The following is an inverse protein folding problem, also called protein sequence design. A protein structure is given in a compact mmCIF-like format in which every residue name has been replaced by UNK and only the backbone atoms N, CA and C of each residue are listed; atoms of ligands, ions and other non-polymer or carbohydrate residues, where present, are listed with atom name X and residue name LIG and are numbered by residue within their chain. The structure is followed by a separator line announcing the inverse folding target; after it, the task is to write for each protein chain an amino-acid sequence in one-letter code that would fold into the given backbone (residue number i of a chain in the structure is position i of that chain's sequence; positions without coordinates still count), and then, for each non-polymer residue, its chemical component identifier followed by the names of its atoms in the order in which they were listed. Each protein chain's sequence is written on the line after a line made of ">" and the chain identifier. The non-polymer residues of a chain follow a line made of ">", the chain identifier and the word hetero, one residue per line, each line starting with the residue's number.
data_IF_623431909556
#
_entry.id   IF_623431909556
#
_cell.length_a   1.000
_cell.length_b   1.000
_cell.length_c   1.000
_cell.angle_alpha   90.00
_cell.angle_beta   90.00
_cell.angle_gamma   90.00
#
_symmetry.space_group_name_H-M   'P 1'
#
loop_
_entity.id
_entity.type
_entity.pdbx_description
1 polymer ?
#
# COMPACT_ATOMS: atom_id res chain seq x y z
N UNK A 1 53.21 33.67 -16.61
CA UNK A 1 51.57 33.26 -15.74
C UNK A 1 51.25 33.69 -17.33
N UNK A 2 50.79 32.66 -17.81
CA UNK A 2 49.61 33.55 -19.20
C UNK A 2 48.78 31.90 -19.25
N UNK A 3 47.40 32.53 -19.13
CA UNK A 3 46.02 32.05 -19.05
C UNK A 3 45.73 31.37 -20.79
N UNK A 4 45.69 29.98 -20.26
CA UNK A 4 45.17 29.25 -21.36
C UNK A 4 43.75 29.26 -21.88
N UNK A 5 43.43 30.24 -22.90
CA UNK A 5 42.50 30.44 -23.38
C UNK A 5 41.13 28.96 -24.19
N UNK A 6 40.26 28.65 -22.90
CA UNK A 6 39.30 27.78 -23.21
C UNK A 6 38.48 28.06 -23.88
N UNK A 7 37.98 27.94 -25.16
CA UNK A 7 36.91 28.31 -26.69
C UNK A 7 36.06 27.72 -25.79
N UNK A 8 34.67 28.46 -25.46
CA UNK A 8 33.80 28.49 -24.82
C UNK A 8 32.98 28.05 -26.52
N UNK A 9 32.02 26.90 -25.93
CA UNK A 9 31.34 26.20 -26.85
C UNK A 9 29.57 26.66 -27.21
N UNK A 10 28.62 27.01 -27.92
CA UNK A 10 27.42 27.79 -28.19
C UNK A 10 26.34 26.28 -28.18
N UNK A 11 25.23 26.76 -27.33
CA UNK A 11 24.43 25.86 -27.35
C UNK A 11 23.44 25.95 -28.56
N UNK A 12 23.20 24.86 -29.12
CA UNK A 12 23.13 24.67 -30.66
C UNK A 12 21.08 25.20 -30.42
N UNK A 13 20.70 24.46 -29.36
CA UNK A 13 19.20 24.79 -28.86
C UNK A 13 19.12 26.65 -28.17
N UNK A 14 20.10 26.64 -27.72
CA UNK A 14 19.46 28.62 -26.89
C UNK A 14 20.60 29.25 -27.35
N UNK A 15 21.78 29.17 -27.87
CA UNK A 15 22.88 29.83 -28.49
C UNK A 15 23.73 30.19 -27.09
N UNK A 16 23.11 29.55 -26.03
CA UNK A 16 24.01 29.86 -24.37
C UNK A 16 25.47 29.61 -24.68
N UNK A 17 26.52 30.31 -24.14
CA UNK A 17 27.95 29.93 -24.49
C UNK A 17 28.33 28.89 -22.89
N UNK A 18 29.23 27.80 -23.43
CA UNK A 18 29.13 26.71 -22.01
C UNK A 18 30.42 26.26 -22.44
N UNK A 19 31.50 25.78 -20.97
CA UNK A 19 32.24 25.61 -20.82
C UNK A 19 32.85 24.35 -22.15
N UNK A 20 34.08 24.27 -22.86
CA UNK A 20 34.32 23.09 -23.68
C UNK A 20 34.21 21.97 -23.59
N UNK A 21 33.80 21.06 -22.00
CA UNK A 21 33.48 19.90 -21.55
C UNK A 21 32.49 19.69 -21.04
N UNK A 22 31.66 21.07 -21.17
CA UNK A 22 30.26 20.71 -20.12
C UNK A 22 29.37 20.06 -20.84
N UNK A 23 28.96 19.08 -20.59
CA UNK A 23 28.06 17.91 -20.89
C UNK A 23 26.86 18.30 -21.58
N UNK A 24 26.48 19.19 -20.75
CA UNK A 24 24.79 19.88 -20.87
C UNK A 24 25.35 21.31 -21.04
N UNK A 25 24.13 21.91 -21.60
CA UNK A 25 24.23 23.20 -21.43
C UNK A 25 23.77 23.90 -20.21
N UNK A 26 24.34 24.77 -19.70
CA UNK A 26 24.33 25.35 -17.79
C UNK A 26 23.02 26.00 -17.82
N UNK A 27 21.80 26.88 -19.03
CA UNK A 27 21.12 27.93 -19.09
C UNK A 27 20.08 26.94 -19.37
N UNK A 28 19.72 25.39 -20.49
CA UNK A 28 18.48 24.96 -21.03
C UNK A 28 18.07 23.47 -20.56
N UNK A 29 19.86 22.66 -20.18
CA UNK A 29 19.76 21.22 -20.19
C UNK A 29 19.89 20.88 -21.18
N UNK A 30 20.17 21.31 -22.44
CA UNK A 30 20.53 20.52 -23.80
C UNK A 30 21.49 19.70 -23.71
N UNK A 31 21.89 18.44 -23.96
CA UNK A 31 23.03 17.71 -24.26
C UNK A 31 23.84 18.44 -25.37
N UNK A 32 25.57 18.42 -25.41
CA UNK A 32 25.80 19.84 -26.64
C UNK A 32 27.39 18.32 -27.23
N UNK A 33 27.00 17.08 -26.13
CA UNK A 33 27.76 15.68 -27.74
C UNK A 33 26.75 14.72 -27.60
N UNK A 34 27.01 14.39 -29.07
CA UNK A 34 26.52 13.11 -29.55
C UNK A 34 27.05 11.99 -29.20
N UNK A 35 26.61 10.93 -28.87
CA UNK A 35 26.81 9.57 -28.29
C UNK A 35 26.41 8.66 -29.73
N UNK A 36 28.18 8.05 -30.29
CA UNK A 36 28.25 7.06 -31.22
C UNK A 36 29.22 5.75 -30.24
N UNK A 37 28.87 4.44 -30.75
CA UNK A 37 29.69 3.48 -30.04
C UNK A 37 29.50 2.91 -28.41
N UNK A 38 29.31 1.75 -28.70
CA UNK A 38 29.51 0.78 -27.35
C UNK A 38 29.28 0.68 -25.78
N UNK A 39 28.32 -0.20 -26.03
CA UNK A 39 28.80 -1.59 -25.14
C UNK A 39 29.02 -1.45 -23.47
N UNK A 40 28.18 -1.53 -22.43
CA UNK A 40 28.65 -2.49 -21.69
C UNK A 40 27.71 -2.44 -20.07
N UNK A 41 27.26 -3.30 -19.52
CA UNK A 41 26.67 -3.62 -18.93
C UNK A 41 25.47 -2.59 -18.29
N UNK A 42 24.53 -3.35 -18.34
CA UNK A 42 23.12 -3.16 -17.69
C UNK A 42 22.90 -3.15 -16.25
N UNK A 43 23.99 -3.68 -15.38
CA UNK A 43 24.26 -3.61 -14.29
C UNK A 43 23.91 -2.45 -13.18
N UNK A 44 24.02 -1.18 -14.13
CA UNK A 44 24.14 0.27 -13.46
C UNK A 44 22.79 1.05 -13.76
N UNK A 45 22.35 0.60 -14.39
CA UNK A 45 20.62 1.31 -15.02
C UNK A 45 19.61 1.18 -13.30
N UNK A 46 20.11 -0.20 -12.56
CA UNK A 46 19.14 -0.80 -11.89
C UNK A 46 19.06 -0.10 -10.25
N UNK A 47 20.16 0.25 -10.41
CA UNK A 47 20.39 1.27 -9.07
C UNK A 47 19.91 2.51 -8.48
N UNK A 48 19.44 2.96 -9.53
CA UNK A 48 18.38 4.66 -9.10
C UNK A 48 17.12 4.97 -9.46
N UNK A 49 16.54 3.67 -9.58
CA UNK A 49 15.14 3.77 -9.51
C UNK A 49 14.72 3.53 -8.73
N UNK A 50 14.61 4.60 -8.00
CA UNK A 50 13.75 4.80 -6.70
C UNK A 50 12.88 6.33 -6.90
N UNK A 51 12.03 6.28 -7.97
CA UNK A 51 11.46 7.37 -7.74
C UNK A 51 9.67 7.57 -7.08
N UNK A 52 9.13 8.42 -6.34
CA UNK A 52 8.17 8.48 -5.96
C UNK A 52 7.10 8.28 -7.19
N UNK A 53 5.97 7.77 -6.95
CA UNK A 53 4.76 7.78 -7.74
C UNK A 53 4.21 8.95 -8.14
N UNK A 54 4.56 9.83 -7.55
CA UNK A 54 4.45 11.56 -8.13
C UNK A 54 5.49 12.34 -8.72
N UNK A 55 6.26 12.03 -9.02
CA UNK A 55 7.18 12.44 -9.74
C UNK A 55 7.42 12.10 -10.98
N UNK A 56 7.05 10.49 -11.42
CA UNK A 56 6.99 10.16 -12.39
C UNK A 56 5.83 10.51 -13.20
N UNK A 57 4.56 11.33 -12.57
CA UNK A 57 3.14 11.76 -13.87
C UNK A 57 3.80 13.10 -14.21
N UNK A 58 4.49 13.85 -13.63
CA UNK A 58 4.63 15.14 -14.47
C UNK A 58 6.69 15.05 -14.98
N UNK A 59 6.92 14.28 -15.81
CA UNK A 59 8.35 14.38 -15.99
C UNK A 59 8.18 14.30 -17.82
N UNK A 60 8.46 15.17 -18.57
CA UNK A 60 8.75 15.18 -19.67
C UNK A 60 9.22 14.34 -20.71
N UNK A 61 9.96 13.60 -20.05
CA UNK A 61 11.08 12.34 -20.41
C UNK A 61 10.06 11.17 -20.73
N UNK A 62 9.09 10.83 -19.50
CA UNK A 62 8.41 10.40 -19.46
C UNK A 62 7.26 10.01 -20.89
N UNK A 63 7.45 11.23 -21.33
CA UNK A 63 6.28 11.02 -22.61
C UNK A 63 6.91 10.16 -23.47
N UNK A 64 8.37 10.59 -23.79
CA UNK A 64 9.08 9.69 -24.87
C UNK A 64 9.19 8.67 -24.44
N UNK A 65 9.94 8.30 -23.42
CA UNK A 65 9.66 6.78 -22.71
C UNK A 65 8.88 5.79 -23.24
N UNK A 66 7.49 6.18 -23.38
CA UNK A 66 5.86 5.39 -23.50
C UNK A 66 6.12 4.76 -24.68
N UNK A 67 6.46 5.65 -25.95
CA UNK A 67 6.64 5.24 -27.09
C UNK A 67 7.96 3.92 -27.15
N UNK A 68 8.80 4.25 -26.34
CA UNK A 68 10.10 3.24 -26.61
C UNK A 68 9.56 1.65 -25.89
N UNK A 69 8.63 2.30 -24.66
CA UNK A 69 8.49 0.62 -23.77
C UNK A 69 6.98 -0.06 -24.63
N UNK A 70 6.37 0.62 -25.43
CA UNK A 70 5.17 -0.13 -26.23
C UNK A 70 6.45 -1.10 -27.26
N UNK A 71 7.18 -0.49 -27.82
CA UNK A 71 8.18 -1.43 -28.96
C UNK A 71 8.71 -2.60 -28.28
N UNK A 72 9.20 -2.29 -26.83
CA UNK A 72 10.43 -2.92 -26.06
C UNK A 72 9.38 -4.73 -25.47
N UNK A 73 8.25 -3.81 -25.22
CA UNK A 73 7.05 -4.86 -24.82
C UNK A 73 6.71 -6.12 -26.06
N UNK A 74 6.63 -5.01 -26.87
CA UNK A 74 6.14 -6.01 -28.01
C UNK A 74 7.23 -7.32 -28.48
N UNK A 75 8.35 -6.55 -28.32
CA UNK A 75 9.34 -8.14 -28.85
C UNK A 75 10.09 -8.88 -27.33
N UNK A 76 9.60 -8.17 -26.32
CA UNK A 76 9.50 -9.49 -25.00
C UNK A 76 8.35 -10.19 -24.86
N UNK A 77 7.27 -9.63 -25.97
CA UNK A 77 5.99 -10.93 -25.82
C UNK A 77 6.76 -12.04 -26.23
N UNK A 78 7.32 -11.82 -28.19
CA UNK A 78 7.45 -12.75 -28.88
C UNK A 78 8.76 -13.50 -28.39
N UNK A 79 9.18 -13.12 -27.29
CA UNK A 79 10.73 -13.73 -26.67
C UNK A 79 10.28 -14.54 -25.16
N UNK A 80 9.45 -14.55 -24.73
CA UNK A 80 8.49 -15.13 -23.71
C UNK A 80 7.53 -16.21 -24.22
N UNK A 81 7.12 -16.32 -25.35
CA UNK A 81 6.32 -17.01 -26.72
C UNK A 81 7.16 -18.48 -27.13
N UNK A 82 8.61 -17.71 -26.94
CA UNK A 82 10.04 -18.66 -27.55
C UNK A 82 10.30 -19.89 -25.98
N UNK A 83 10.19 -18.86 -24.75
CA UNK A 83 11.04 -19.36 -23.46
C UNK A 83 9.88 -20.36 -22.72
N UNK A 84 8.89 -20.10 -22.95
CA UNK A 84 7.66 -21.19 -21.89
C UNK A 84 7.45 -22.67 -22.09
N UNK A 85 7.64 -23.11 -20.92
CA UNK A 85 7.36 -24.65 -21.28
C UNK A 85 5.97 -25.39 -20.88
N UNK A 86 5.05 -24.53 -20.59
CA UNK A 86 3.29 -24.86 -20.26
C UNK A 86 2.54 -23.38 -20.33
N UNK A 87 1.36 -24.39 -20.89
CA UNK A 87 0.50 -23.68 -21.70
C UNK A 87 -0.24 -22.38 -20.73
N UNK A 88 -0.14 -22.67 -19.08
CA UNK A 88 -0.43 -21.57 -17.73
C UNK A 88 0.53 -20.56 -18.09
N UNK A 89 1.57 -20.99 -17.98
CA UNK A 89 2.77 -19.94 -17.82
C UNK A 89 2.64 -18.63 -19.24
N UNK A 90 2.74 -19.71 -20.21
CA UNK A 90 2.40 -18.90 -21.72
C UNK A 90 0.68 -17.80 -21.67
N UNK A 91 -0.26 -18.16 -20.68
CA UNK A 91 -1.47 -17.35 -20.57
C UNK A 91 -1.40 -16.35 -19.72
N UNK A 92 -0.34 -16.48 -18.53
CA UNK A 92 -0.23 -15.44 -18.22
C UNK A 92 0.21 -14.59 -18.04
N UNK A 93 1.61 -14.97 -19.12
CA UNK A 93 2.58 -13.97 -19.82
C UNK A 93 2.07 -13.18 -20.70
N UNK A 94 0.92 -13.64 -21.47
CA UNK A 94 0.13 -13.18 -22.50
C UNK A 94 -0.65 -11.78 -21.60
N UNK A 95 -1.53 -12.66 -20.72
CA UNK A 95 -2.25 -11.65 -19.61
C UNK A 95 -1.43 -10.26 -19.04
N UNK A 96 -0.39 -10.49 -19.08
CA UNK A 96 0.75 -9.61 -17.98
C UNK A 96 1.08 -8.39 -19.48
N UNK A 97 1.37 -9.25 -20.50
CA UNK A 97 1.82 -8.30 -22.18
C UNK A 97 0.70 -7.37 -21.77
N UNK A 98 -0.53 -8.08 -22.38
CA UNK A 98 -1.82 -7.11 -22.48
C UNK A 98 -2.34 -6.01 -21.64
N UNK A 99 -1.93 -6.45 -20.24
CA UNK A 99 -2.47 -5.55 -19.55
C UNK A 99 -1.29 -4.48 -19.15
N UNK A 100 -0.04 -4.62 -19.46
CA UNK A 100 0.91 -3.64 -19.66
C UNK A 100 0.65 -3.03 -21.28
N UNK A 101 0.13 -3.48 -22.07
CA UNK A 101 0.25 -2.56 -23.45
C UNK A 101 -1.39 -1.90 -23.33
N UNK A 102 -2.19 -2.27 -22.72
CA UNK A 102 -3.21 -1.58 -22.21
C UNK A 102 -3.20 0.01 -21.32
N UNK A 103 -2.30 -0.27 -20.15
CA UNK A 103 -1.64 0.61 -19.38
C UNK A 103 -1.20 1.49 -20.21
N UNK A 104 -0.51 0.90 -21.08
CA UNK A 104 0.63 2.24 -21.88
C UNK A 104 -0.32 2.88 -22.86
N UNK A 105 -1.49 2.21 -23.15
CA UNK A 105 -2.32 2.95 -23.92
C UNK A 105 -3.15 3.77 -23.25
N UNK A 106 -3.91 4.10 -22.26
CA UNK A 106 -4.09 4.33 -21.37
C UNK A 106 -3.85 6.02 -21.09
N UNK A 107 -1.91 5.66 -20.68
CA UNK A 107 -1.40 6.65 -20.61
C UNK A 107 -0.73 8.01 -21.79
N UNK A 108 -1.35 6.83 -23.00
CA UNK A 108 -1.05 7.66 -24.19
C UNK A 108 -2.20 8.32 -24.51
N UNK A 109 -3.41 7.93 -24.50
CA UNK A 109 -4.72 8.70 -24.86
C UNK A 109 -5.41 9.45 -23.87
N UNK A 110 -4.64 9.52 -22.50
CA UNK A 110 -5.19 10.92 -21.33
C UNK A 110 -4.06 11.69 -21.96
N UNK A 111 -2.77 11.23 -22.66
CA UNK A 111 -2.02 12.55 -23.12
C UNK A 111 -2.45 13.03 -24.17
N UNK A 112 -2.92 12.76 -25.25
CA UNK A 112 -3.89 13.06 -26.70
C UNK A 112 -5.20 14.06 -26.33
N UNK A 113 -5.72 13.91 -24.95
CA UNK A 113 -7.35 14.09 -24.62
C UNK A 113 -6.78 15.62 -24.14
N UNK A 114 -5.61 15.63 -23.69
CA UNK A 114 -4.77 17.11 -22.63
C UNK A 114 -4.84 18.17 -23.61
N UNK A 115 -5.11 18.56 -24.77
CA UNK A 115 -5.19 19.12 -25.76
C UNK A 115 -6.28 20.30 -25.97
N UNK A 116 -7.57 19.68 -25.53
CA UNK A 116 -8.59 20.50 -25.55
C UNK A 116 -9.99 20.79 -24.48
N UNK A 117 -9.46 21.10 -23.06
CA UNK A 117 -10.36 21.46 -22.42
C UNK A 117 -9.84 22.87 -21.27
N UNK A 118 -9.36 24.20 -21.95
CA UNK A 118 -9.08 25.17 -20.95
C UNK A 118 -10.30 25.80 -20.96
N UNK A 119 -11.13 25.56 -19.82
CA UNK A 119 -12.07 26.45 -19.29
C UNK A 119 -12.00 27.36 -18.25
N UNK A 120 -11.61 28.66 -18.71
CA UNK A 120 -11.26 30.02 -18.04
C UNK A 120 -12.07 29.85 -16.32
N UNK A 121 -11.02 29.86 -15.11
CA UNK A 121 -11.50 29.88 -14.36
C UNK A 121 -10.39 30.88 -13.70
N UNK A 122 -10.64 32.13 -13.30
CA UNK A 122 -9.94 33.21 -13.21
C UNK A 122 -8.22 32.41 -11.95
N UNK A 123 -7.49 33.45 -12.20
CA UNK A 123 -6.64 33.67 -10.60
C UNK A 123 -6.98 33.83 -9.57
N UNK A 124 -7.21 33.01 -8.27
CA UNK A 124 -6.38 33.32 -7.26
C UNK A 124 -5.84 31.90 -6.96
N UNK A 125 -4.42 32.35 -6.42
CA UNK A 125 -3.30 31.70 -6.08
C UNK A 125 -3.88 30.98 -4.54
N UNK A 126 -4.40 30.08 -4.18
CA UNK A 126 -4.25 29.70 -2.62
C UNK A 126 -4.24 28.48 -3.01
N UNK A 127 -2.76 27.51 -2.85
CA UNK A 127 -2.48 26.34 -2.44
C UNK A 127 -3.34 25.87 -1.30
N UNK A 128 -4.48 25.67 -1.17
CA UNK A 128 -5.19 25.40 -0.03
C UNK A 128 -4.32 24.41 0.50
N UNK A 129 -3.72 23.94 1.75
CA UNK A 129 -3.27 23.16 2.05
C UNK A 129 -4.32 22.09 2.60
N UNK A 130 -4.16 20.90 2.25
CA UNK A 130 -5.23 20.04 2.46
C UNK A 130 -4.78 18.88 3.94
N UNK A 131 -5.91 18.64 4.98
CA UNK A 131 -5.16 17.82 5.62
C UNK A 131 -6.52 16.41 5.65
N UNK A 132 -5.77 15.44 6.04
CA UNK A 132 -7.26 14.26 6.07
C UNK A 132 -7.87 13.95 7.35
N UNK A 133 -9.33 13.77 7.58
CA UNK A 133 -9.68 13.91 8.96
C UNK A 133 -9.41 12.23 9.63
N UNK A 134 -8.79 12.74 11.22
CA UNK A 134 -8.36 11.68 11.87
C UNK A 134 -9.64 10.56 11.91
N UNK A 135 -10.95 10.74 11.75
CA UNK A 135 -11.97 9.80 12.03
C UNK A 135 -12.05 8.99 10.72
N UNK A 136 -12.78 10.02 9.72
CA UNK A 136 -13.20 9.00 8.25
C UNK A 136 -12.45 9.53 7.42
N UNK A 137 -10.72 9.35 7.32
CA UNK A 137 -10.01 9.66 6.38
C UNK A 137 -10.24 10.86 5.02
N UNK A 138 -11.52 11.89 5.06
CA UNK A 138 -11.76 12.43 4.21
C UNK A 138 -10.90 13.83 4.21
N UNK A 139 -10.58 14.01 2.89
CA UNK A 139 -9.64 15.37 2.79
C UNK A 139 -10.34 16.78 3.17
N UNK A 140 -9.63 17.36 3.84
CA UNK A 140 -10.17 18.76 4.15
C UNK A 140 -9.49 19.88 4.49
N UNK A 141 -10.27 21.10 4.00
CA UNK A 141 -8.94 22.37 4.34
C UNK A 141 -8.57 22.23 5.27
N UNK A 142 -7.12 23.09 5.21
CA UNK A 142 -6.41 22.75 6.65
C UNK A 142 -6.86 23.51 7.46
N UNK A 143 -7.79 24.88 7.31
CA UNK A 143 -8.39 25.67 8.66
C UNK A 143 -9.87 25.30 9.17
N UNK A 144 -10.29 23.91 8.33
CA UNK A 144 -11.52 23.31 8.62
C UNK A 144 -11.96 23.03 10.23
N UNK A 145 -12.65 23.53 10.89
CA UNK A 145 -12.51 23.13 12.33
C UNK A 145 -13.26 21.57 12.68
N UNK A 146 -14.25 21.57 11.43
CA UNK A 146 -14.62 19.72 11.69
C UNK A 146 -14.89 19.20 9.70
N UNK A 147 -14.90 17.94 9.83
CA UNK A 147 -14.81 17.18 9.48
C UNK A 147 -15.92 17.17 8.21
N UNK A 148 -15.67 17.92 7.05
CA UNK A 148 -17.20 18.29 5.91
C UNK A 148 -17.98 16.94 5.96
N UNK A 149 -17.41 15.55 5.83
CA UNK A 149 -18.15 14.10 6.17
C UNK A 149 -18.80 13.84 7.28
N UNK A 150 -17.79 13.49 8.37
CA UNK A 150 -18.01 12.98 9.49
C UNK A 150 -18.68 14.20 10.59
N UNK A 151 -18.49 15.40 10.68
CA UNK A 151 -18.65 16.54 11.60
C UNK A 151 -17.48 16.27 12.84
N UNK A 152 -16.38 15.55 13.03
CA UNK A 152 -15.50 15.35 13.69
C UNK A 152 -14.49 16.63 14.07
N UNK A 153 -14.22 16.91 15.13
CA UNK A 153 -13.93 18.02 15.31
C UNK A 153 -12.28 17.65 15.15
N UNK A 154 -11.44 18.87 14.52
CA UNK A 154 -10.01 18.58 14.04
C UNK A 154 -9.11 18.83 15.38
N UNK A 155 -9.98 18.96 16.45
CA UNK A 155 -9.10 19.72 18.09
C UNK A 155 -8.79 18.17 19.01
N UNK A 156 -7.73 18.44 19.12
CA UNK A 156 -6.35 17.56 19.75
C UNK A 156 -6.28 16.91 21.38
N UNK A 157 -7.67 16.68 21.93
CA UNK A 157 -7.44 16.70 23.30
C UNK A 157 -7.64 14.86 23.19
N UNK A 158 -6.54 14.65 23.42
CA UNK A 158 -6.20 12.88 24.04
C UNK A 158 -7.27 12.05 24.54
N UNK A 159 -8.13 11.01 24.63
CA UNK A 159 -8.87 10.34 25.24
C UNK A 159 -8.07 8.85 26.19
N UNK A 160 -8.15 8.98 27.26
CA UNK A 160 -7.35 7.83 27.52
C UNK A 160 -8.41 7.05 27.18
N UNK A 161 -8.35 6.30 26.61
CA UNK A 161 -8.87 4.31 26.21
C UNK A 161 -8.17 3.39 26.64
N UNK A 162 -8.91 2.48 27.02
CA UNK A 162 -8.80 1.04 27.03
C UNK A 162 -9.32 0.19 25.65
N UNK A 163 -8.56 -0.93 25.39
CA UNK A 163 -9.13 -1.77 25.04
C UNK A 163 -9.59 -3.52 25.00
N UNK A 164 -10.56 -3.60 24.37
CA UNK A 164 -10.67 -4.83 24.42
C UNK A 164 -10.55 -5.46 23.40
N UNK A 165 -9.97 -6.30 22.92
CA UNK A 165 -9.89 -7.22 21.99
C UNK A 165 -9.55 -8.63 21.92
N UNK A 166 -10.22 -9.40 20.76
CA UNK A 166 -10.51 -10.49 20.22
C UNK A 166 -9.75 -10.73 19.07
N UNK A 167 -9.45 -12.16 18.40
CA UNK A 167 -9.14 -12.55 16.97
C UNK A 167 -10.32 -13.91 17.02
N UNK A 168 -9.64 -13.92 15.59
CA UNK A 168 -10.67 -15.72 15.10
C UNK A 168 -9.42 -15.67 13.82
N UNK A 169 -8.94 -17.13 13.61
CA UNK A 169 -8.44 -17.45 12.42
C UNK A 169 -8.94 -18.96 11.49
N UNK A 170 -9.66 -18.90 10.71
CA UNK A 170 -10.49 -19.93 10.45
C UNK A 170 -10.08 -20.73 9.02
N UNK A 171 -9.56 -22.15 8.94
CA UNK A 171 -9.43 -22.40 7.10
C UNK A 171 -10.23 -22.24 6.35
N UNK A 172 -11.65 -22.00 6.85
CA UNK A 172 -13.03 -21.88 5.82
C UNK A 172 -13.28 -23.60 5.75
N UNK A 173 -14.25 -23.39 4.53
CA UNK A 173 -14.67 -24.71 4.10
C UNK A 173 -14.38 -25.73 2.96
N UNK A 174 -13.31 -24.95 2.25
CA UNK A 174 -12.90 -25.34 1.14
C UNK A 174 -11.51 -25.53 1.01
N UNK A 175 -10.56 -24.65 1.84
CA UNK A 175 -8.79 -24.23 1.97
C UNK A 175 -8.74 -26.40 3.16
N UNK A 176 -7.96 -26.76 3.02
CA UNK A 176 -7.13 -27.92 3.44
C UNK A 176 -6.13 -27.05 4.81
N UNK A 177 -5.61 -26.25 4.22
CA UNK A 177 -4.76 -25.19 5.11
C UNK A 177 -4.66 -24.18 5.50
N UNK A 178 -4.03 -23.52 6.30
CA UNK A 178 -4.21 -22.03 7.08
C UNK A 178 -3.27 -21.54 6.81
N UNK A 179 -2.99 -20.36 5.33
CA UNK A 179 -1.97 -19.51 5.18
C UNK A 179 -2.34 -18.77 6.17
N UNK A 180 -3.12 -17.96 6.44
CA UNK A 180 -3.38 -17.10 7.31
C UNK A 180 -2.90 -16.87 8.68
N UNK A 181 -1.96 -15.91 9.38
CA UNK A 181 -1.55 -15.54 10.08
C UNK A 181 -2.38 -14.51 10.93
N UNK A 182 -2.82 -14.66 12.18
CA UNK A 182 -3.20 -13.03 13.03
C UNK A 182 -2.93 -13.61 14.57
N UNK A 183 -1.81 -11.79 14.70
CA UNK A 183 -1.34 -12.21 16.05
C UNK A 183 -2.00 -10.66 16.45
N UNK A 184 -1.78 -11.07 17.96
CA UNK A 184 -2.62 -9.59 18.86
C UNK A 184 -1.40 -9.83 19.98
N UNK A 185 -0.78 -8.22 20.31
CA UNK A 185 0.40 -8.22 21.41
C UNK A 185 -0.25 -6.80 22.14
N UNK A 186 -0.03 -7.25 23.68
CA UNK A 186 -0.36 -6.03 24.36
C UNK A 186 1.12 -5.87 24.98
N UNK A 187 1.45 -4.12 25.36
CA UNK A 187 2.21 -3.68 25.39
C UNK A 187 1.95 -3.09 27.03
N UNK A 188 2.28 -2.85 28.13
CA UNK A 188 2.75 -2.13 29.30
C UNK A 188 3.71 -1.96 29.53
N UNK A 189 3.78 -0.69 30.55
CA UNK A 189 5.03 -0.42 31.56
C UNK A 189 5.22 1.18 30.91
N UNK A 190 4.36 1.78 29.85
CA UNK A 190 4.90 3.33 29.64
C UNK A 190 4.11 3.54 29.73
N UNK A 191 3.39 5.29 29.20
CA UNK A 191 2.63 5.60 30.02
C UNK A 191 0.96 5.78 29.52
N UNK A 192 0.89 4.76 28.84
CA UNK A 192 -0.46 3.83 28.10
C UNK A 192 -0.14 2.95 27.60
N UNK A 193 -1.27 1.94 28.00
CA UNK A 193 -1.18 0.56 27.72
C UNK A 193 -0.98 0.72 25.65
N UNK A 194 -0.66 -0.07 25.26
CA UNK A 194 -0.78 -0.23 23.39
C UNK A 194 -1.09 -1.50 23.30
N UNK A 195 -1.50 -1.41 22.15
CA UNK A 195 -1.61 -3.21 21.16
C UNK A 195 -1.32 -2.67 20.02
N UNK A 196 -0.70 -4.08 19.09
CA UNK A 196 -0.39 -4.07 18.17
C UNK A 196 -0.92 -5.58 17.31
N UNK A 197 -1.68 -5.47 16.60
CA UNK A 197 -2.64 -6.01 15.84
C UNK A 197 -2.43 -6.48 14.53
N UNK A 198 -2.06 -7.69 13.98
CA UNK A 198 -1.59 -7.95 12.73
C UNK A 198 -2.52 -9.01 12.11
N UNK A 199 -3.10 -8.97 10.92
CA UNK A 199 -3.58 -9.59 9.96
C UNK A 199 -2.26 -9.95 8.82
N UNK A 200 -2.30 -10.70 8.61
CA UNK A 200 -1.23 -11.38 7.19
C UNK A 200 -1.37 -12.65 6.77
N UNK A 201 -2.25 -12.86 5.52
CA UNK A 201 -2.67 -13.35 4.36
C UNK A 201 -1.27 -13.98 3.69
N UNK A 202 -1.18 -15.63 3.66
CA UNK A 202 -0.22 -16.27 2.67
C UNK A 202 -0.12 -16.51 1.62
N UNK A 203 0.52 -15.96 0.70
CA UNK A 203 0.45 -16.63 -0.61
C UNK A 203 1.62 -17.10 -1.37
N UNK A 204 1.50 -18.11 -2.27
CA UNK A 204 2.48 -19.14 -2.57
C UNK A 204 2.18 -20.53 -3.02
N UNK A 205 3.29 -20.96 -3.97
CA UNK A 205 3.26 -22.29 -4.09
C UNK A 205 2.64 -23.25 -2.66
N UNK A 206 2.45 -24.64 -3.29
CA UNK A 206 2.76 -25.85 -2.19
C UNK A 206 3.14 -25.60 -0.98
N UNK A 207 2.46 -25.26 0.21
CA UNK A 207 3.12 -25.07 1.44
C UNK A 207 3.81 -23.54 2.08
N UNK A 208 3.80 -23.03 0.81
CA UNK A 208 4.56 -21.53 0.82
C UNK A 208 3.99 -20.30 2.06
N UNK A 209 2.67 -20.77 1.58
CA UNK A 209 1.71 -19.49 2.25
C UNK A 209 1.87 -19.57 3.36
N UNK A 210 1.59 -20.45 4.20
CA UNK A 210 1.65 -20.43 5.39
C UNK A 210 3.52 -20.09 6.48
N UNK A 211 3.97 -20.40 5.64
CA UNK A 211 5.40 -19.72 6.11
C UNK A 211 6.07 -18.56 5.64
N UNK A 212 5.35 -18.11 4.61
CA UNK A 212 5.01 -16.40 4.38
C UNK A 212 4.42 -16.00 5.50
N UNK A 213 3.29 -16.00 5.63
CA UNK A 213 2.52 -15.25 6.78
C UNK A 213 2.92 -15.50 8.57
N UNK A 214 3.61 -16.57 8.35
CA UNK A 214 4.79 -16.54 9.97
C UNK A 214 5.33 -16.14 10.01
N UNK A 215 6.39 -16.17 8.93
CA UNK A 215 7.62 -15.30 9.01
C UNK A 215 7.24 -13.68 9.07
N UNK A 216 6.42 -13.12 8.48
CA UNK A 216 5.94 -11.99 8.39
C UNK A 216 5.74 -11.97 9.86
N UNK A 217 4.49 -12.16 10.47
CA UNK A 217 3.97 -12.27 12.12
C UNK A 217 5.50 -12.44 13.01
N UNK A 218 6.29 -13.30 12.38
CA UNK A 218 7.97 -13.62 13.56
C UNK A 218 8.77 -11.74 13.72
N UNK A 219 8.46 -11.32 12.33
CA UNK A 219 9.48 -10.40 12.11
C UNK A 219 8.80 -9.69 12.27
N UNK A 220 7.35 -8.68 12.61
CA UNK A 220 6.85 -7.50 13.36
C UNK A 220 7.55 -7.99 14.59
N UNK A 221 6.82 -9.09 15.06
CA UNK A 221 7.01 -9.41 16.44
C UNK A 221 8.30 -9.02 17.01
N UNK A 222 9.59 -9.37 16.45
CA UNK A 222 11.21 -9.12 16.92
C UNK A 222 11.31 -7.34 16.86
N UNK A 223 10.64 -6.53 15.45
CA UNK A 223 10.97 -5.28 15.22
C UNK A 223 9.91 -4.62 16.47
N UNK A 224 8.79 -5.09 17.07
CA UNK A 224 8.40 -4.11 17.97
C UNK A 224 8.63 -4.04 19.07
N UNK A 225 8.39 -5.57 19.92
CA UNK A 225 9.26 -5.98 21.13
C UNK A 225 10.72 -5.39 20.89
N UNK A 226 11.69 -5.11 20.30
CA UNK A 226 12.70 -4.65 20.36
C UNK A 226 12.93 -3.00 19.82
N UNK A 227 11.64 -2.63 19.66
CA UNK A 227 11.57 -0.67 19.36
C UNK A 227 10.99 -0.36 20.69
N UNK A 228 9.88 -1.12 21.01
CA UNK A 228 9.52 -0.76 22.58
C UNK A 228 10.27 -0.48 23.54
N UNK A 229 11.20 -1.69 23.55
CA UNK A 229 11.98 -1.60 25.04
C UNK A 229 13.09 -1.04 24.64
N UNK A 230 13.19 -0.37 23.78
CA UNK A 230 14.91 0.42 23.39
C UNK A 230 14.07 2.15 24.11
N UNK A 231 13.10 2.55 23.53
CA UNK A 231 11.95 3.98 23.83
C UNK A 231 10.89 4.20 23.91
N UNK A 232 10.31 4.73 24.85
CA UNK A 232 8.44 5.07 24.44
C UNK A 232 8.46 5.42 23.01
N UNK A 233 7.96 4.51 21.91
CA UNK A 233 7.61 4.92 20.71
C UNK A 233 6.63 6.57 20.49
N UNK A 234 7.47 7.65 19.98
CA UNK A 234 6.81 9.22 20.62
C UNK A 234 5.51 8.74 19.16
N UNK A 235 4.19 9.51 19.23
CA UNK A 235 3.18 9.55 19.00
C UNK A 235 3.49 10.33 17.53
N UNK A 236 4.57 11.18 17.42
CA UNK A 236 4.53 12.16 16.25
C UNK A 236 5.25 11.39 15.04
N UNK A 237 5.79 10.08 15.46
CA UNK A 237 6.57 9.16 14.25
C UNK A 237 5.54 8.05 14.02
N UNK A 238 4.40 7.76 14.73
CA UNK A 238 4.00 5.82 14.36
C UNK A 238 3.37 5.52 13.36
N UNK A 239 3.50 6.53 12.23
CA UNK A 239 3.16 6.42 10.79
C UNK A 239 4.96 5.55 10.31
N UNK A 240 5.43 5.72 10.03
CA UNK A 240 7.16 5.97 9.95
C UNK A 240 7.86 4.78 10.89
N UNK A 241 7.68 4.49 11.99
CA UNK A 241 7.53 3.58 13.13
C UNK A 241 7.40 2.28 12.48
N UNK A 242 5.41 2.47 11.86
CA UNK A 242 5.09 0.76 11.48
C UNK A 242 5.69 0.86 10.28
N UNK A 243 5.98 1.57 9.22
CA UNK A 243 6.36 1.05 7.58
C UNK A 243 8.15 1.01 7.89
N UNK A 244 8.94 1.37 9.04
CA UNK A 244 10.28 0.44 9.11
C UNK A 244 9.73 -0.69 9.68
N UNK A 245 9.25 -0.97 10.86
CA UNK A 245 8.78 -2.36 10.97
C UNK A 245 8.31 -3.36 9.95
N UNK A 246 7.20 -2.87 8.95
CA UNK A 246 6.93 -3.74 7.79
C UNK A 246 8.20 -3.54 6.54
N UNK A 247 9.14 -2.26 6.24
CA UNK A 247 10.06 -2.93 5.34
C UNK A 247 11.13 -3.66 6.31
N UNK A 248 11.40 -4.41 7.39
CA UNK A 248 12.02 -5.20 7.87
C UNK A 248 11.43 -7.04 7.98
N UNK A 249 10.28 -6.70 8.05
CA UNK A 249 9.48 -8.13 8.08
C UNK A 249 9.69 -8.57 6.05
N UNK A 250 9.37 -7.31 5.44
CA UNK A 250 9.97 -7.89 3.87
C UNK A 250 11.47 -8.33 3.79
N UNK A 251 12.37 -7.33 4.28
CA UNK A 251 13.71 -8.08 4.31
C UNK A 251 13.75 -9.10 4.80
N UNK A 252 13.29 -9.57 5.82
CA UNK A 252 13.40 -11.08 6.11
C UNK A 252 13.17 -12.03 5.66
N UNK A 253 11.45 -11.94 4.89
CA UNK A 253 10.63 -12.80 4.18
C UNK A 253 11.43 -12.97 2.65
N UNK A 254 11.89 -11.56 1.75
CA UNK A 254 12.58 -11.65 0.95
C UNK A 254 14.02 -12.80 1.43
N UNK A 255 14.36 -12.85 1.78
CA UNK A 255 15.58 -13.31 1.92
C UNK A 255 15.67 -14.68 2.11
N UNK A 256 14.49 -14.96 2.77
CA UNK A 256 14.24 -15.94 3.34
C UNK A 256 14.02 -16.81 1.93
N UNK A 257 12.85 -16.59 1.50
CA UNK A 257 12.56 -16.69 0.19
C UNK A 257 13.69 -16.83 -0.59
N UNK A 258 14.83 -16.13 -0.85
CA UNK A 258 15.54 -16.10 -1.41
C UNK A 258 17.05 -17.39 -1.26
N UNK A 259 17.04 -18.19 0.23
CA UNK A 259 17.58 -18.54 0.76
C UNK A 259 17.48 -20.16 0.50
N UNK A 260 15.81 -20.49 0.43
CA UNK A 260 15.72 -22.15 0.45
C UNK A 260 14.60 -22.02 -1.21
N UNK A 261 15.04 -22.86 -2.05
CA UNK A 261 14.07 -23.02 -3.40
C UNK A 261 12.63 -23.60 -3.10
N UNK A 262 12.16 -24.03 -2.17
CA UNK A 262 11.67 -24.35 -1.85
C UNK A 262 9.75 -23.27 -1.36
N UNK A 263 10.72 -21.87 -0.67
CA UNK A 263 10.22 -21.03 -0.42
C UNK A 263 9.92 -19.85 -1.52
N UNK A 264 10.80 -20.35 -2.71
CA UNK A 264 10.75 -19.59 -4.31
C UNK A 264 9.71 -18.69 -3.92
N UNK A 265 9.32 -17.06 -4.13
CA UNK A 265 8.29 -16.57 -4.55
C UNK A 265 7.33 -16.51 -3.47
N UNK A 266 7.15 -17.04 -2.75
CA UNK A 266 6.40 -16.83 -1.47
C UNK A 266 5.97 -15.61 -0.79
N UNK A 267 4.90 -15.36 -0.23
CA UNK A 267 4.98 -13.88 -0.12
C UNK A 267 3.58 -13.47 0.74
N UNK A 268 3.11 -12.65 1.18
CA UNK A 268 2.27 -12.21 2.43
C UNK A 268 1.75 -11.07 2.09
N UNK A 269 0.49 -10.67 2.72
CA UNK A 269 0.45 -9.42 2.89
C UNK A 269 0.56 -9.13 3.66
N UNK A 270 0.72 -7.94 4.79
CA UNK A 270 0.84 -7.03 6.38
C UNK A 270 -0.23 -5.48 6.35
N UNK A 271 -1.57 -6.14 7.27
CA UNK A 271 -2.12 -5.17 8.05
C UNK A 271 -2.14 -5.26 9.41
N UNK A 272 -0.88 -3.65 9.78
CA UNK A 272 -0.82 -3.69 10.85
C UNK A 272 -0.97 -2.77 11.37
N UNK A 273 -1.96 -2.91 13.31
CA UNK A 273 -2.46 -1.59 13.51
C UNK A 273 -1.71 -1.87 14.92
N UNK A 274 -1.10 -0.47 14.93
CA UNK A 274 -0.81 0.15 16.84
C UNK A 274 -1.64 0.92 17.20
N UNK A 275 -2.14 0.40 18.50
CA UNK A 275 -3.15 2.01 19.09
C UNK A 275 -2.90 1.83 20.28
N UNK A 276 -2.85 2.99 20.29
CA UNK A 276 -2.59 4.44 22.09
C UNK A 276 -2.97 4.96 22.19
N UNK A 277 -3.88 5.23 23.32
CA UNK A 277 -4.73 6.04 23.96
C UNK A 277 -5.77 6.18 22.72
N UNK A 278 -6.37 7.28 22.14
CA UNK A 278 -7.15 7.74 20.66
C UNK A 278 -6.50 7.69 20.04
N UNK A 279 -5.17 7.10 19.92
CA UNK A 279 -3.97 7.20 18.15
C UNK A 279 -4.43 5.43 17.73
N UNK A 280 -4.61 5.59 16.72
CA UNK A 280 -4.59 4.25 15.60
C UNK A 280 -3.05 4.57 14.71
N UNK A 281 -2.50 3.97 14.64
CA UNK A 281 -1.24 4.10 13.71
C UNK A 281 -1.82 2.67 12.52
N UNK A 282 -1.81 2.67 11.53
CA UNK A 282 -1.45 1.35 10.25
C UNK A 282 -0.73 1.57 9.35
N UNK A 283 -0.25 0.72 8.88
CA UNK A 283 0.32 0.11 8.15
C UNK A 283 0.45 -1.53 6.97
N UNK A 284 0.19 -0.69 6.06
CA UNK A 284 -0.46 -1.93 4.98
C UNK A 284 0.31 -2.19 4.00
N UNK A 285 0.18 -3.66 3.18
CA UNK A 285 0.40 -3.99 2.08
C UNK A 285 -0.46 -5.40 2.04
N UNK A 286 -0.70 -5.50 0.88
CA UNK A 286 -1.76 -6.54 0.19
C UNK A 286 -3.43 -5.85 0.04
N UNK A 287 -3.88 -6.77 0.38
CA UNK A 287 -5.96 -6.65 0.05
C UNK A 287 -6.64 -7.15 1.21
N UNK A 288 -5.65 -7.46 2.49
CA UNK A 288 -6.33 -7.66 3.53
C UNK A 288 -6.86 -6.46 4.18
N UNK A 289 -7.75 -6.10 5.03
CA UNK A 289 -8.60 -4.80 5.35
C UNK A 289 -8.13 -4.40 6.46
N UNK A 290 -8.64 -3.34 6.76
CA UNK A 290 -8.84 -2.47 8.41
C UNK A 290 -9.97 -1.62 7.93
N UNK A 291 -11.10 -1.50 9.06
CA UNK A 291 -12.10 -0.71 8.96
C UNK A 291 -12.18 0.39 10.32
N UNK A 292 -12.44 1.53 10.54
CA UNK A 292 -12.81 2.35 11.49
C UNK A 292 -14.65 2.00 11.56
N UNK A 293 -15.10 1.44 12.84
CA UNK A 293 -16.62 0.83 12.85
C UNK A 293 -17.29 2.02 14.27
N UNK A 294 -17.91 3.21 13.66
CA UNK A 294 -17.98 3.92 15.10
C UNK A 294 -19.78 2.85 15.75
N UNK A 295 -20.22 3.30 16.78
CA UNK A 295 -21.36 2.64 17.28
C UNK A 295 -22.56 2.93 16.62
N UNK A 296 -22.72 4.18 15.93
CA UNK A 296 -23.54 4.35 15.15
C UNK A 296 -23.27 5.13 13.97
N UNK A 297 -23.88 5.34 12.94
CA UNK A 297 -23.62 6.31 11.60
C UNK A 297 -22.37 5.08 10.84
N UNK A 298 -22.31 5.61 9.66
CA UNK A 298 -21.27 5.44 9.11
C UNK A 298 -20.12 4.46 9.17
N UNK A 299 -19.77 3.58 9.40
CA UNK A 299 -18.45 2.65 9.06
C UNK A 299 -17.22 2.82 8.05
N UNK A 300 -16.19 2.65 8.05
CA UNK A 300 -14.95 2.94 7.03
C UNK A 300 -13.69 2.12 6.71
N UNK A 301 -14.05 1.90 5.74
CA UNK A 301 -12.73 1.33 5.49
C UNK A 301 -11.67 2.51 5.33
N UNK A 302 -10.60 2.09 6.02
CA UNK A 302 -9.43 2.77 6.25
C UNK A 302 -8.07 2.38 5.41
N UNK A 303 -7.86 0.91 4.82
CA UNK A 303 -6.77 0.56 3.92
C UNK A 303 -7.36 0.72 2.23
N UNK A 304 -6.53 0.96 1.58
CA UNK A 304 -6.71 0.31 0.64
C UNK A 304 -5.80 -0.80 -0.73
N UNK A 305 -7.38 -1.21 -0.72
CA UNK A 305 -6.34 -2.65 -1.59
C UNK A 305 -5.58 -2.59 -2.26
N UNK A 306 -4.15 -3.03 -2.54
CA UNK A 306 -3.38 -3.49 -3.09
C UNK A 306 -3.35 -4.45 -4.36
N UNK A 307 -4.24 -4.48 -4.94
CA UNK A 307 -5.08 -5.66 -6.26
C UNK A 307 -4.70 -4.76 -7.46
N UNK A 308 -5.01 -5.25 -8.52
CA UNK A 308 -4.69 -5.15 -10.36
C UNK A 308 -5.55 -4.16 -10.66
N UNK A 309 -7.21 -4.69 -10.14
CA UNK A 309 -8.42 -4.04 -10.39
C UNK A 309 -8.64 -2.68 -9.93
N UNK A 310 -8.00 -2.87 -8.19
CA UNK A 310 -8.14 -1.20 -7.60
C UNK A 310 -7.73 -0.08 -8.08
N UNK A 311 -6.32 -0.99 -8.55
CA UNK A 311 -5.42 0.16 -9.14
C UNK A 311 -6.00 0.58 -10.74
N UNK A 312 -6.37 -0.36 -11.31
CA UNK A 312 -7.20 0.40 -12.67
C UNK A 312 -8.32 1.04 -12.55
N UNK A 313 -8.72 0.71 -11.36
CA UNK A 313 -9.91 1.75 -11.09
C UNK A 313 -9.67 2.99 -10.80
N UNK A 314 -9.15 2.92 -9.71
CA UNK A 314 -8.23 4.54 -9.48
C UNK A 314 -7.56 5.51 -10.70
N UNK A 315 -7.34 4.55 -11.35
CA UNK A 315 -6.81 5.19 -12.76
C UNK A 315 -7.87 5.48 -13.46
N UNK A 316 -8.72 5.41 -13.57
CA UNK A 316 -10.27 5.11 -14.39
C UNK A 316 -9.94 4.41 -15.47
N UNK A 317 -9.90 3.28 -15.71
CA UNK A 317 -9.17 2.46 -17.02
C UNK A 317 -10.46 1.21 -16.38
N UNK A 318 -11.33 1.27 -15.21
CA UNK A 318 -12.03 0.46 -14.43
C UNK A 318 -12.99 1.09 -14.27
N UNK A 319 -14.20 0.78 -13.47
CA UNK A 319 -15.15 1.23 -13.39
C UNK A 319 -15.05 0.17 -11.82
N UNK A 320 -15.46 0.96 -10.84
CA UNK A 320 -15.55 -0.02 -9.26
C UNK A 320 -16.79 -0.86 -9.59
N UNK A 321 -17.54 -1.06 -10.18
CA UNK A 321 -18.34 -2.58 -10.49
C UNK A 321 -17.50 -3.53 -11.18
N UNK A 322 -16.87 -2.71 -12.48
CA UNK A 322 -16.05 -3.80 -13.53
C UNK A 322 -14.95 -4.48 -12.33
N UNK A 323 -14.26 -3.48 -11.62
CA UNK A 323 -13.20 -4.01 -10.37
C UNK A 323 -14.03 -5.26 -9.41
N UNK A 324 -15.18 -5.13 -9.10
CA UNK A 324 -15.70 -5.93 -8.23
C UNK A 324 -16.44 -7.30 -8.94
N UNK A 325 -16.50 -7.36 -9.56
CA UNK A 325 -16.73 -8.37 -10.99
C UNK A 325 -15.76 -9.12 -11.68
N UNK A 326 -14.48 -8.56 -11.41
CA UNK A 326 -13.61 -8.99 -12.24
C UNK A 326 -12.95 -10.70 -11.95
N UNK A 327 -12.26 -11.40 -13.14
CA UNK A 327 -12.23 -13.08 -11.96
C UNK A 327 -10.38 -12.64 -11.63
N UNK A 328 -9.78 -11.49 -11.75
CA UNK A 328 -8.76 -11.12 -11.43
C UNK A 328 -8.53 -10.18 -10.60
N UNK A 329 -9.39 -10.40 -9.70
CA UNK A 329 -9.89 -9.18 -8.17
C UNK A 329 -8.82 -9.67 -7.59
N UNK A 330 -8.50 -10.96 -7.39
CA UNK A 330 -7.11 -11.54 -5.96
C UNK A 330 -5.61 -11.40 -7.04
N UNK A 331 -5.44 -10.47 -7.85
CA UNK A 331 -4.13 -10.15 -8.96
C UNK A 331 -3.62 -9.00 -7.78
N UNK A 332 -2.47 -9.69 -6.96
CA UNK A 332 -1.81 -8.46 -6.02
C UNK A 332 -0.64 -7.66 -6.95
N UNK A 333 -0.60 -6.41 -6.53
CA UNK A 333 0.41 -5.92 -6.98
C UNK A 333 1.67 -5.27 -6.43
N UNK A 334 1.31 -5.68 -4.94
CA UNK A 334 2.21 -5.64 -3.76
C UNK A 334 1.76 -6.39 -2.92
N UNK A 335 3.17 -6.89 -2.36
CA UNK A 335 3.01 -7.96 -1.21
C UNK A 335 4.49 -8.01 -0.45
N UNK A 336 4.65 -8.16 0.54
CA UNK A 336 5.35 -8.73 1.30
C UNK A 336 6.48 -9.80 1.13
N UNK A 337 7.76 -9.53 0.84
CA UNK A 337 8.33 -10.76 0.55
C UNK A 337 8.83 -11.05 -1.02
N UNK A 338 7.89 -10.23 -1.75
CA UNK A 338 8.14 -10.54 -2.98
C UNK A 338 9.13 -10.22 -3.82
N UNK A 339 9.81 -9.19 -3.36
CA UNK A 339 10.63 -7.77 -4.13
C UNK A 339 11.42 -7.61 -2.95
N UNK A 340 12.65 -7.28 -3.27
CA UNK A 340 13.74 -6.55 -2.48
C UNK A 340 13.20 -5.46 -1.44
N UNK A 341 12.25 -4.11 -2.31
CA UNK A 341 11.59 -3.36 -1.51
C UNK A 341 10.86 -3.69 -1.81
N UNK A 342 9.49 -2.91 -1.00
CA UNK A 342 8.16 -2.74 -1.17
C UNK A 342 7.58 -1.23 -0.24
N UNK A 343 6.65 -0.91 -0.91
CA UNK A 343 5.67 0.16 -0.84
C UNK A 343 4.61 0.02 0.20
N UNK A 344 4.50 0.69 1.11
CA UNK A 344 3.95 0.55 2.22
C UNK A 344 2.92 1.86 2.82
N UNK A 345 1.70 1.61 3.02
CA UNK A 345 0.51 2.60 3.07
C UNK A 345 0.59 2.83 4.45
N UNK A 346 0.70 4.36 4.97
CA UNK A 346 0.27 4.16 6.14
C UNK A 346 -0.85 5.47 6.64
N UNK A 347 -1.77 5.13 7.70
CA UNK A 347 -2.60 5.48 7.60
C UNK A 347 -2.65 6.09 9.35
N UNK A 348 -2.74 7.36 9.80
CA UNK A 348 -3.52 7.85 11.13
C UNK A 348 -5.05 7.99 11.19
N UNK A 349 -5.50 7.52 12.47
CA UNK A 349 -6.96 7.30 12.77
C UNK A 349 -7.12 7.92 14.21
N UNK A 350 -8.31 8.44 14.58
CA UNK A 350 -8.76 8.43 15.75
C UNK A 350 -9.82 7.75 16.39
N UNK A 351 -9.51 7.06 17.68
CA UNK A 351 -11.36 6.35 18.05
C UNK A 351 -11.59 6.84 19.14
N UNK A 352 -12.80 7.05 19.15
CA UNK A 352 -13.88 7.20 20.40
C UNK A 352 -14.33 5.75 21.28
N UNK A 353 -15.00 6.31 22.33
CA UNK A 353 -15.61 5.25 23.44
C UNK A 353 -16.43 4.43 22.32
N UNK A 354 -16.57 3.01 22.38
CA UNK A 354 -17.28 2.12 21.42
C UNK A 354 -17.30 2.36 20.10
N UNK A 355 -16.23 2.76 19.39
CA UNK A 355 -15.58 2.74 17.96
C UNK A 355 -14.89 1.26 18.06
N UNK A 356 -15.14 0.59 17.31
CA UNK A 356 -14.56 -0.97 16.70
C UNK A 356 -13.23 -0.80 15.74
N UNK A 357 -12.47 -0.76 15.46
CA UNK A 357 -10.79 -1.12 14.59
C UNK A 357 -11.60 -2.80 14.54
N UNK A 358 -11.49 -3.09 13.16
CA UNK A 358 -11.62 -4.37 12.58
C UNK A 358 -10.54 -4.52 11.83
N UNK A 359 -9.31 -5.93 11.56
CA UNK A 359 -8.86 -5.96 10.72
C UNK A 359 -9.10 -7.05 10.17
N UNK A 360 -8.95 -7.64 8.84
CA UNK A 360 -9.50 -9.31 8.21
C UNK A 360 -8.85 -9.41 6.92
N UNK A 361 -8.52 -11.04 6.69
CA UNK A 361 -8.15 -11.47 5.51
C UNK A 361 -9.23 -10.87 4.44
N UNK A 362 -8.52 -11.11 2.77
CA UNK A 362 -9.64 -11.14 2.32
C UNK A 362 -10.78 -11.67 1.74
N UNK A 363 -10.74 -13.44 2.34
CA UNK A 363 -11.35 -14.90 3.23
C UNK A 363 -12.87 -14.15 3.61
N UNK A 364 -12.68 -13.38 4.16
CA UNK A 364 -14.17 -12.42 4.89
C UNK A 364 -14.58 -11.28 3.98
N UNK A 365 -13.96 -10.53 3.39
CA UNK A 365 -14.18 -9.60 2.48
C UNK A 365 -15.12 -9.49 1.05
N UNK A 366 -14.31 -11.38 0.93
CA UNK A 366 -15.06 -11.90 -0.50
C UNK A 366 -16.24 -12.39 -0.42
N UNK A 367 -16.95 -12.71 1.31
CA UNK A 367 -18.55 -13.55 1.00
C UNK A 367 -19.23 -12.24 1.99
N UNK A 368 -18.69 -11.68 2.81
CA UNK A 368 -19.59 -10.50 2.93
C UNK A 368 -18.96 -8.80 2.70
N UNK A 369 -19.79 -8.33 2.13
CA UNK A 369 -20.03 -7.16 1.62
C UNK A 369 -19.84 -6.36 2.86
N UNK A 370 -18.97 -4.79 2.61
CA UNK A 370 -18.67 -3.93 3.88
C UNK A 370 -19.69 -3.43 4.46
N UNK A 371 -20.93 -3.28 3.88
CA UNK A 371 -22.26 -2.86 4.72
C UNK A 371 -22.49 -3.73 5.91
N UNK A 372 -22.84 -5.19 5.39
CA UNK A 372 -22.90 -5.90 6.02
C UNK A 372 -21.87 -6.44 7.29
N UNK A 373 -20.55 -5.91 6.99
CA UNK A 373 -19.63 -6.80 7.63
C UNK A 373 -20.02 -5.26 8.97
N UNK A 374 -20.14 -4.18 8.47
CA UNK A 374 -20.08 -3.22 9.56
C UNK A 374 -21.08 -3.40 10.53
N UNK A 375 -22.20 -3.61 9.82
CA UNK A 375 -23.05 -4.11 10.99
C UNK A 375 -23.45 -5.32 11.67
N UNK A 376 -22.64 -6.18 11.34
CA UNK A 376 -22.41 -7.57 11.76
C UNK A 376 -21.59 -7.18 13.24
N UNK A 377 -20.10 -6.46 12.68
CA UNK A 377 -19.54 -6.03 13.75
C UNK A 377 -19.98 -5.26 14.92
N UNK A 378 -21.07 -4.40 14.55
CA UNK A 378 -21.90 -3.68 15.22
C UNK A 378 -23.04 -4.16 16.34
N UNK A 379 -23.65 -5.09 15.95
CA UNK A 379 -24.59 -5.84 16.56
C UNK A 379 -24.06 -6.59 17.77
N UNK A 380 -22.43 -7.12 18.17
CA UNK A 380 -21.72 -7.76 19.00
C UNK A 380 -20.81 -6.07 20.33
N UNK A 381 -21.35 -6.56 20.98
CA UNK A 381 -20.42 -5.78 21.78
C UNK A 381 -19.12 -6.34 22.37
N UNK A 382 -19.27 -7.96 22.79
CA UNK A 382 -17.87 -9.09 23.00
C UNK A 382 -17.57 -8.62 21.56
N UNK A 383 -16.37 -8.67 21.40
CA UNK A 383 -15.49 -9.02 20.09
C UNK A 383 -15.18 -9.97 19.78
N UNK A 384 -14.86 -11.17 20.57
CA UNK A 384 -14.88 -12.40 20.17
C UNK A 384 -16.20 -12.70 19.67
N UNK A 385 -17.48 -12.33 19.97
CA UNK A 385 -18.84 -12.73 19.90
C UNK A 385 -18.66 -12.16 18.14
N UNK A 386 -17.96 -10.80 17.72
CA UNK A 386 -18.03 -10.14 16.96
C UNK A 386 -17.68 -10.74 15.73
N UNK A 387 -16.11 -11.56 16.07
CA UNK A 387 -15.40 -12.45 15.20
C UNK A 387 -16.17 -13.49 15.23
N UNK A 388 -16.54 -14.11 15.50
CA UNK A 388 -17.04 -15.44 15.29
C UNK A 388 -18.49 -15.64 14.67
N UNK A 389 -19.68 -14.22 14.74
CA UNK A 389 -20.44 -13.71 13.85
C UNK A 389 -20.00 -13.90 11.86
N UNK A 390 -18.77 -13.07 12.29
CA UNK A 390 -18.18 -12.89 11.09
C UNK A 390 -17.49 -13.78 10.36
N UNK A 391 -16.90 -14.60 11.11
CA UNK A 391 -16.21 -15.94 10.49
C UNK A 391 -17.87 -16.96 10.02
N UNK A 392 -18.73 -16.85 10.78
CA UNK A 392 -19.87 -17.79 10.46
C UNK A 392 -20.50 -17.54 9.00
N UNK A 393 -20.61 -16.38 9.27
CA UNK A 393 -21.37 -15.11 8.13
C UNK A 393 -20.66 -15.51 6.78
N UNK A 394 -19.27 -15.81 6.67
CA UNK A 394 -18.43 -15.87 5.27
C UNK A 394 -18.17 -17.63 5.38
N UNK A 395 -18.67 -18.28 6.19
CA UNK A 395 -18.54 -19.60 5.95
C UNK A 395 -19.64 -20.15 6.04
N UNK A 396 -20.94 -19.69 5.98
CA UNK A 396 -22.41 -19.58 5.30
C UNK A 396 -22.72 -19.56 3.87
N UNK A 397 -21.57 -18.53 3.57
CA UNK A 397 -21.63 -18.20 2.07
C UNK A 397 -20.98 -18.67 0.79
N UNK A 398 -19.89 -19.46 1.71
CA UNK A 398 -18.77 -20.54 1.03
C UNK A 398 -17.36 -20.65 1.24
N UNK A 399 -17.08 -19.71 2.49
CA UNK A 399 -15.89 -20.19 2.79
C UNK A 399 -14.51 -20.65 1.79
N UNK A 400 -14.55 -19.56 0.72
CA UNK A 400 -13.80 -20.36 -0.24
C UNK A 400 -12.17 -20.23 0.28
N UNK A 401 -11.97 -19.20 1.17
CA UNK A 401 -10.34 -18.93 1.51
C UNK A 401 -10.59 -19.07 2.90
N UNK A 402 -9.26 -18.84 3.31
CA UNK A 402 -9.47 -19.05 4.75
C UNK A 402 -9.28 -17.49 5.25
N UNK A 403 -9.51 -17.54 6.37
CA UNK A 403 -10.91 -16.45 6.77
C UNK A 403 -10.14 -15.61 8.39
N UNK A 404 -9.24 -14.78 8.42
CA UNK A 404 -8.87 -14.31 9.65
C UNK A 404 -9.33 -12.40 10.18
N UNK A 405 -9.68 -12.07 11.02
CA UNK A 405 -9.97 -11.75 11.91
C UNK A 405 -9.43 -10.62 13.12
N UNK A 406 -9.28 -9.76 13.21
CA UNK A 406 -8.79 -8.95 14.71
C UNK A 406 -10.24 -8.03 14.59
N UNK A 407 -10.81 -8.14 16.00
CA UNK A 407 -12.02 -6.81 16.41
C UNK A 407 -11.17 -6.14 17.73
N UNK A 408 -10.68 -4.59 18.05
CA UNK A 408 -10.33 -3.94 19.00
C UNK A 408 -11.54 -3.02 19.09
N UNK A 409 -12.31 -3.20 20.23
CA UNK A 409 -13.32 -2.43 21.28
C UNK A 409 -12.78 -1.07 21.66
N UNK A 410 -12.79 -0.46 21.52
CA UNK A 410 -12.63 1.44 22.34
C UNK A 410 -13.41 1.45 23.79
N UNK A 411 -12.88 1.25 24.65
CA UNK A 411 -13.48 1.40 25.85
C UNK A 411 -12.72 2.57 26.82
N UNK A 412 -13.56 3.41 27.16
CA UNK A 412 -13.46 5.03 28.42
C UNK A 412 -12.05 4.05 29.37
N UNK A 413 -11.11 4.92 28.99
CA UNK A 413 -9.80 4.76 29.99
C UNK A 413 -10.21 5.15 31.33
N UNK A 414 -10.38 4.59 32.78
CA UNK A 414 -9.87 4.84 33.99
C UNK A 414 -9.70 6.44 33.79
N UNK A 415 -10.31 7.29 34.29
CA UNK A 415 -9.74 8.51 34.69
C UNK A 415 -9.37 8.42 36.00
N UNK A 416 -7.88 8.92 35.84
CA UNK A 416 -6.98 8.72 37.35
C UNK A 416 -7.90 9.85 38.45
N UNK A 417 -8.38 9.53 39.22
CA UNK A 417 -8.56 10.51 40.30
C UNK A 417 -7.22 10.71 40.92
N UNK A 418 -6.58 11.93 39.99
CA UNK A 418 -5.65 12.64 41.32
C UNK A 418 -6.20 12.97 42.25
#
# INVERSE_FOLDING_TARGET
>A
MEAGNQVDRLCPHCQHKNASQASYCAQCGYALSDPASDDLSIKSVLQDAALSIEEVIQNPAVQNAGRKIGQTLRQAGADIDRAARSEETKRAARQAVAVAQRAAQAVKDSVSDGATATTAVGSSSVSSAVQPCLRCGTPNRRESRFCASCGAPFDDQPSSLTYAVAHVSDVGQVRSNNEDSVRVWSFAGHSLPAWALLVADGMGGAASGEVASSCVAAAVEQEIVARWNASDPKPEDLERWLRVILRQANASVYRQAQSDPALHGMGSTATLAWLEGDRVAIAHVGDSRAYLIPPSGPGWQITRDHTMVNLLAAIGEMTAEEAAASPENNLLYRAIGVAPKVEIDSYIRRMQVGDRLVLCSDGLTRHVPDEELIAIARQHIDPANACQALVAWANQRGGEDNISIVVALAKAGASGSS
#
